data_IF_706963360694
#
_entry.id   IF_706963360694
#
_cell.length_a   1.000
_cell.length_b   1.000
_cell.length_c   1.000
_cell.angle_alpha   90.00
_cell.angle_beta   90.00
_cell.angle_gamma   90.00
#
_symmetry.space_group_name_H-M   'P 1'
#
loop_
_entity.id
_entity.type
_entity.pdbx_description
1 polymer ?
#
# COMPACT_ATOMS: atom_id res chain seq x y z
N UNK A 1 -7.08 -30.31 4.96
CA UNK A 1 -7.37 -29.02 4.38
C UNK A 1 -8.65 -28.99 4.30
N UNK A 2 -9.91 -29.23 5.51
CA UNK A 2 -10.58 -28.53 6.08
C UNK A 2 -10.89 -27.84 7.66
N UNK A 3 -9.97 -27.45 7.87
CA UNK A 3 -9.73 -26.80 9.30
C UNK A 3 -9.26 -25.77 9.28
N UNK A 4 -8.64 -25.22 7.98
CA UNK A 4 -7.91 -24.19 7.84
C UNK A 4 -9.08 -23.08 7.33
N UNK A 5 -10.58 -23.30 7.03
CA UNK A 5 -11.48 -22.20 6.46
C UNK A 5 -12.61 -21.78 7.05
N UNK A 6 -12.31 -22.24 9.07
CA UNK A 6 -13.01 -21.84 10.06
C UNK A 6 -12.69 -20.73 10.52
N UNK A 7 -11.37 -20.42 11.00
CA UNK A 7 -10.69 -19.80 11.56
C UNK A 7 -10.75 -17.66 10.89
N UNK A 8 -11.13 -17.97 9.97
CA UNK A 8 -11.34 -16.52 9.02
C UNK A 8 -12.81 -15.85 9.01
N UNK A 9 -13.52 -16.84 9.63
CA UNK A 9 -14.90 -16.25 9.93
C UNK A 9 -15.36 -15.84 10.92
N UNK A 10 -14.79 -15.47 12.36
CA UNK A 10 -15.08 -14.88 13.23
C UNK A 10 -14.17 -13.60 13.66
N UNK A 11 -13.85 -12.81 12.51
CA UNK A 11 -13.45 -11.34 12.91
C UNK A 11 -14.48 -10.45 12.43
N UNK A 12 -15.44 -11.01 11.85
CA UNK A 12 -16.53 -10.60 11.05
C UNK A 12 -17.62 -10.13 11.89
N UNK A 13 -17.94 -10.23 12.81
CA UNK A 13 -19.71 -10.27 13.49
C UNK A 13 -18.76 -9.82 15.19
N UNK A 14 -19.23 -8.67 15.45
CA UNK A 14 -18.98 -8.24 17.04
C UNK A 14 -18.55 -6.63 16.98
N UNK A 15 -19.78 -6.25 17.03
CA UNK A 15 -20.07 -4.93 17.69
C UNK A 15 -21.34 -4.29 17.06
N UNK A 16 -22.36 -4.62 16.72
CA UNK A 16 -24.08 -3.84 16.68
C UNK A 16 -24.62 -4.22 18.05
N UNK A 17 -24.37 -3.16 18.75
CA UNK A 17 -25.50 -3.40 20.11
C UNK A 17 -24.52 -2.28 21.52
N UNK A 18 -25.03 -1.21 21.02
CA UNK A 18 -25.26 0.32 21.71
C UNK A 18 -26.26 1.38 21.12
N UNK A 19 -27.26 1.63 21.92
CA UNK A 19 -28.23 3.11 22.41
C UNK A 19 -29.36 2.59 21.46
N UNK A 20 -30.24 2.58 22.08
CA UNK A 20 -31.36 3.08 22.54
C UNK A 20 -31.94 3.77 21.70
N UNK A 21 -33.70 3.50 21.36
CA UNK A 21 -34.74 3.96 20.82
C UNK A 21 -35.64 4.82 22.39
N UNK A 22 -35.73 5.71 22.52
CA UNK A 22 -36.89 5.96 23.07
C UNK A 22 -38.42 6.27 21.65
N UNK A 23 -39.50 6.24 21.70
CA UNK A 23 -40.86 6.38 21.30
C UNK A 23 -41.24 7.92 21.96
N UNK A 24 -42.03 8.64 21.03
CA UNK A 24 -42.65 9.65 21.89
C UNK A 24 -43.51 10.46 20.53
N UNK A 25 -44.55 10.11 20.00
CA UNK A 25 -45.91 11.42 20.06
C UNK A 25 -45.72 12.70 19.55
N UNK A 26 -46.57 12.27 18.41
CA UNK A 26 -47.37 13.89 17.85
C UNK A 26 -47.53 14.92 18.62
N UNK A 27 -47.62 16.26 17.30
CA UNK A 27 -47.73 17.55 17.12
C UNK A 27 -48.00 18.09 15.81
N UNK A 28 -49.71 18.57 15.61
CA UNK A 28 -50.23 18.95 14.60
C UNK A 28 -49.99 21.06 14.79
N UNK A 29 -50.09 21.38 13.41
CA UNK A 29 -49.60 22.97 13.54
C UNK A 29 -49.17 23.74 12.32
N UNK A 30 -49.90 24.21 11.72
CA UNK A 30 -50.14 25.19 10.58
C UNK A 30 -48.85 25.85 9.62
N UNK A 31 -49.41 25.80 8.67
CA UNK A 31 -49.35 27.24 7.78
C UNK A 31 -48.15 28.44 8.19
N UNK A 32 -47.67 28.97 7.21
CA UNK A 32 -47.47 30.11 6.20
C UNK A 32 -46.07 30.27 5.58
N UNK A 33 -46.03 30.98 4.57
CA UNK A 33 -44.88 31.83 4.31
C UNK A 33 -44.23 31.14 2.27
N UNK A 34 -45.56 31.93 1.68
CA UNK A 34 -44.65 31.94 0.52
C UNK A 34 -43.21 32.69 0.37
N UNK A 35 -42.41 32.14 -0.27
CA UNK A 35 -40.83 32.97 -0.73
C UNK A 35 -40.51 32.12 -1.72
N UNK A 36 -41.17 33.02 -3.20
CA UNK A 36 -40.26 32.96 -4.34
C UNK A 36 -39.64 33.24 -4.26
N UNK A 37 -37.95 32.61 -4.29
CA UNK A 37 -36.98 33.33 -4.64
C UNK A 37 -36.81 34.06 -6.14
N UNK A 38 -36.99 35.23 -6.00
CA UNK A 38 -36.62 36.03 -7.24
C UNK A 38 -35.33 35.36 -8.33
N UNK A 39 -35.72 34.76 -9.22
CA UNK A 39 -34.45 34.38 -10.34
C UNK A 39 -34.37 36.16 -10.55
N UNK A 40 -32.72 36.15 -10.17
CA UNK A 40 -31.68 37.35 -10.95
C UNK A 40 -31.36 37.01 -12.32
N UNK A 41 -32.96 36.90 -13.63
CA UNK A 41 -32.24 37.41 -14.78
C UNK A 41 -31.53 38.56 -14.85
N UNK A 42 -30.07 38.70 -14.75
CA UNK A 42 -29.51 39.94 -15.77
C UNK A 42 -28.12 39.59 -15.45
N UNK A 43 -27.32 39.05 -16.09
CA UNK A 43 -25.74 39.18 -16.62
C UNK A 43 -25.97 38.97 -18.31
N UNK A 44 -25.64 40.03 -18.75
CA UNK A 44 -25.54 40.15 -20.59
C UNK A 44 -24.60 38.97 -20.84
N UNK A 45 -25.07 37.98 -21.75
CA UNK A 45 -24.36 36.68 -22.18
C UNK A 45 -23.10 37.33 -22.44
N UNK A 46 -22.09 36.97 -21.76
CA UNK A 46 -20.58 36.42 -21.89
C UNK A 46 -20.64 35.86 -22.85
N UNK A 47 -19.79 36.77 -24.40
CA UNK A 47 -19.72 36.04 -25.55
C UNK A 47 -18.82 34.70 -25.44
N UNK A 48 -19.83 33.71 -25.77
CA UNK A 48 -19.77 32.36 -25.30
C UNK A 48 -18.96 32.02 -26.89
N UNK A 49 -17.21 31.71 -26.73
CA UNK A 49 -16.30 31.37 -27.46
C UNK A 49 -17.06 30.57 -28.56
N UNK A 50 -17.05 30.63 -30.24
CA UNK A 50 -17.60 29.58 -31.51
C UNK A 50 -17.27 28.48 -30.67
N UNK A 51 -15.92 28.34 -30.47
CA UNK A 51 -15.61 26.73 -30.21
C UNK A 51 -16.83 25.80 -29.42
N UNK A 52 -16.99 26.91 -28.11
CA UNK A 52 -18.21 25.95 -27.08
C UNK A 52 -19.46 25.94 -27.74
N UNK A 53 -20.06 26.78 -28.37
CA UNK A 53 -21.26 26.21 -29.49
C UNK A 53 -21.61 25.53 -29.94
N UNK A 54 -20.01 25.30 -30.85
CA UNK A 54 -19.77 24.11 -31.91
C UNK A 54 -19.94 22.86 -31.14
N UNK A 55 -19.10 22.66 -29.83
CA UNK A 55 -19.27 21.77 -29.35
C UNK A 55 -20.74 21.02 -28.53
N UNK A 56 -21.37 21.78 -28.40
CA UNK A 56 -22.38 22.04 -27.51
C UNK A 56 -23.53 21.39 -28.78
N UNK A 57 -23.64 21.77 -29.57
CA UNK A 57 -24.67 21.53 -30.77
C UNK A 57 -24.24 20.44 -31.83
N UNK A 58 -22.88 19.96 -31.94
CA UNK A 58 -22.39 18.46 -32.52
C UNK A 58 -22.64 17.27 -31.38
N UNK A 59 -22.77 17.62 -29.96
CA UNK A 59 -22.36 16.35 -29.29
C UNK A 59 -23.69 16.71 -28.27
N UNK A 60 -24.83 17.27 -28.18
CA UNK A 60 -26.15 17.70 -27.66
C UNK A 60 -25.70 17.41 -26.16
N UNK A 61 -25.08 18.57 -25.81
CA UNK A 61 -24.56 18.72 -24.06
C UNK A 61 -25.98 18.77 -23.65
N UNK A 62 -26.43 18.10 -22.55
CA UNK A 62 -27.83 18.46 -21.72
C UNK A 62 -27.40 19.38 -20.94
N UNK A 63 -28.31 20.13 -20.60
CA UNK A 63 -28.66 21.71 -19.59
C UNK A 63 -27.79 21.09 -18.46
N UNK A 64 -27.73 21.88 -17.69
CA UNK A 64 -27.68 21.94 -16.20
C UNK A 64 -28.64 21.03 -15.03
N UNK A 65 -28.51 19.98 -14.43
CA UNK A 65 -29.09 19.46 -13.28
C UNK A 65 -29.71 20.52 -12.50
N UNK A 66 -30.53 19.92 -11.83
CA UNK A 66 -31.07 21.11 -10.07
C UNK A 66 -29.93 21.19 -9.47
N UNK A 67 -30.02 22.47 -8.57
CA UNK A 67 -28.77 22.94 -7.99
C UNK A 67 -27.67 22.36 -8.51
N UNK A 68 -27.48 22.92 -9.23
CA UNK A 68 -26.26 23.25 -10.33
C UNK A 68 -26.40 24.65 -11.04
N UNK A 69 -24.91 25.44 -10.75
CA UNK A 69 -24.70 26.69 -11.25
C UNK A 69 -23.72 26.55 -11.79
N UNK A 70 -23.53 27.74 -13.11
CA UNK A 70 -22.51 28.08 -14.47
C UNK A 70 -21.88 29.46 -13.69
N UNK A 71 -20.46 29.34 -14.00
CA UNK A 71 -19.46 30.43 -13.85
C UNK A 71 -18.69 30.49 -14.82
N UNK A 72 -18.47 31.70 -15.38
CA UNK A 72 -17.02 32.10 -16.38
C UNK A 72 -15.86 32.63 -15.80
N UNK A 73 -14.73 31.63 -16.08
CA UNK A 73 -13.54 32.50 -15.25
C UNK A 73 -12.28 32.64 -16.40
N UNK A 74 -12.27 33.65 -16.81
CA UNK A 74 -11.35 33.36 -18.41
C UNK A 74 -11.66 32.71 -19.40
N UNK A 75 -10.69 31.80 -19.58
CA UNK A 75 -11.15 30.84 -21.32
C UNK A 75 -12.16 29.69 -21.02
N UNK A 76 -12.78 29.88 -19.45
CA UNK A 76 -13.53 28.14 -18.72
C UNK A 76 -14.99 28.43 -18.30
N UNK A 77 -15.50 28.10 -19.16
CA UNK A 77 -16.99 27.70 -18.49
C UNK A 77 -16.80 26.59 -16.92
N UNK A 78 -17.24 26.98 -16.32
CA UNK A 78 -17.43 26.14 -14.91
C UNK A 78 -18.69 25.61 -15.06
N UNK A 79 -19.56 24.13 -14.72
CA UNK A 79 -20.75 23.89 -14.54
C UNK A 79 -20.50 23.17 -12.95
N UNK A 80 -20.79 22.99 -11.69
CA UNK A 80 -20.88 22.91 -10.47
C UNK A 80 -21.98 22.93 -9.47
N UNK A 81 -22.10 21.70 -8.87
CA UNK A 81 -23.11 21.87 -7.62
C UNK A 81 -23.16 23.42 -6.84
N UNK A 82 -24.63 23.28 -6.76
CA UNK A 82 -24.41 25.43 -6.07
C UNK A 82 -24.37 25.35 -5.21
N UNK A 83 -24.99 23.72 -3.77
CA UNK A 83 -24.83 23.82 -2.32
C UNK A 83 -24.01 22.56 -1.86
N UNK A 84 -23.97 21.64 -2.36
CA UNK A 84 -23.46 20.08 -2.18
C UNK A 84 -22.28 20.36 -2.64
N UNK A 85 -21.31 19.50 -2.06
CA UNK A 85 -19.67 19.71 -2.28
C UNK A 85 -19.09 21.07 -2.43
N UNK A 86 -19.18 21.89 -1.90
CA UNK A 86 -19.32 23.46 -2.13
C UNK A 86 -17.69 23.88 -1.89
N UNK A 87 -17.55 22.78 -1.17
CA UNK A 87 -16.01 23.45 -0.85
C UNK A 87 -14.82 22.56 -1.74
N UNK A 88 -15.13 21.45 -2.14
CA UNK A 88 -14.65 20.76 -2.97
C UNK A 88 -14.77 20.92 -4.58
N UNK A 89 -15.68 21.65 -4.70
CA UNK A 89 -15.68 22.58 -5.81
C UNK A 89 -15.42 23.38 -5.71
N UNK A 90 -14.85 24.55 -5.14
CA UNK A 90 -14.48 25.83 -5.22
C UNK A 90 -12.83 25.34 -5.02
N UNK A 91 -12.09 24.19 -4.78
CA UNK A 91 -10.87 23.97 -4.34
C UNK A 91 -10.22 23.16 -5.50
N UNK A 92 -11.16 22.52 -6.41
CA UNK A 92 -10.76 22.17 -7.97
C UNK A 92 -10.60 22.83 -8.54
N UNK A 93 -11.66 24.03 -8.97
CA UNK A 93 -11.70 25.39 -9.38
C UNK A 93 -10.05 26.36 -9.42
N UNK A 94 -9.71 25.95 -8.10
CA UNK A 94 -8.41 26.79 -7.59
C UNK A 94 -7.32 26.36 -7.85
N UNK A 95 -7.75 24.98 -8.16
CA UNK A 95 -6.17 23.88 -8.70
C UNK A 95 -6.05 23.88 -9.75
N UNK A 96 -7.17 24.34 -10.93
CA UNK A 96 -7.14 24.47 -12.26
C UNK A 96 -5.52 24.94 -12.76
N UNK A 97 -5.35 26.39 -12.60
CA UNK A 97 -3.89 27.17 -12.39
C UNK A 97 -2.85 26.05 -12.67
N UNK A 98 -2.71 25.64 -11.06
CA UNK A 98 -1.62 24.45 -10.98
C UNK A 98 -1.74 23.16 -11.94
N UNK A 99 -3.11 22.36 -11.81
CA UNK A 99 -3.06 21.51 -12.85
C UNK A 99 -2.70 21.46 -14.13
N UNK A 100 -2.95 22.69 -14.45
CA UNK A 100 -2.69 23.25 -16.12
C UNK A 100 -1.38 23.47 -16.43
N UNK A 101 -0.60 24.12 -15.27
CA UNK A 101 1.64 24.37 -15.25
C UNK A 101 1.63 23.09 -15.81
N UNK A 102 1.39 22.12 -14.84
CA UNK A 102 2.21 20.52 -14.65
C UNK A 102 1.90 19.79 -16.34
N UNK A 103 0.64 19.91 -16.62
CA UNK A 103 0.72 19.28 -18.30
C UNK A 103 0.88 20.17 -19.35
N UNK A 104 0.86 21.42 -19.05
CA UNK A 104 1.30 22.21 -20.45
C UNK A 104 3.03 22.92 -20.32
N UNK A 105 3.52 22.49 -19.18
CA UNK A 105 4.61 22.71 -19.03
C UNK A 105 5.43 21.15 -19.86
N UNK A 106 5.22 19.91 -20.00
CA UNK A 106 5.69 18.82 -20.08
C UNK A 106 5.25 19.30 -21.99
N UNK A 107 4.18 19.16 -22.28
CA UNK A 107 3.36 19.54 -23.48
C UNK A 107 3.84 20.60 -24.47
N UNK A 108 5.04 21.92 -23.73
CA UNK A 108 5.14 22.83 -24.44
C UNK A 108 4.20 23.63 -25.06
N UNK A 109 2.82 23.69 -24.03
CA UNK A 109 1.69 24.56 -24.34
C UNK A 109 1.98 26.23 -22.96
N UNK A 110 1.58 27.38 -24.28
CA UNK A 110 1.83 28.25 -23.15
C UNK A 110 0.10 28.92 -22.72
N UNK A 111 -0.31 28.65 -23.24
CA UNK A 111 -1.97 29.23 -23.00
C UNK A 111 -2.85 28.43 -22.40
N UNK A 112 -3.64 28.43 -21.86
CA UNK A 112 -4.83 27.41 -21.03
C UNK A 112 -6.25 27.67 -22.27
N UNK A 113 -6.63 26.71 -23.12
CA UNK A 113 -7.01 26.50 -24.31
C UNK A 113 -8.81 27.12 -23.64
N UNK A 114 -9.65 27.55 -24.65
CA UNK A 114 -11.07 27.20 -23.98
C UNK A 114 -11.71 26.05 -23.76
N UNK A 115 -12.15 26.00 -22.31
CA UNK A 115 -12.69 24.32 -21.74
C UNK A 115 -14.08 24.97 -21.03
N UNK A 116 -14.63 23.56 -21.10
CA UNK A 116 -16.37 23.62 -20.69
C UNK A 116 -15.97 22.63 -19.65
N UNK A 117 -15.61 22.61 -18.50
CA UNK A 117 -15.49 21.51 -17.35
C UNK A 117 -16.39 21.46 -16.62
N UNK A 118 -16.86 20.43 -16.81
CA UNK A 118 -18.34 20.11 -15.31
C UNK A 118 -18.02 19.14 -14.53
N UNK A 119 -18.46 19.44 -12.96
CA UNK A 119 -18.44 19.14 -11.67
C UNK A 119 -19.00 18.63 -11.34
N UNK A 120 -19.37 16.68 -11.26
CA UNK A 120 -20.75 16.18 -11.34
C UNK A 120 -20.44 15.62 -9.69
N UNK A 121 -21.55 15.26 -9.18
CA UNK A 121 -21.68 15.19 -7.11
C UNK A 121 -21.11 13.61 -7.41
N UNK A 122 -21.62 12.91 -8.56
CA UNK A 122 -21.00 11.27 -8.26
C UNK A 122 -21.07 10.70 -9.66
N UNK A 123 -20.78 9.74 -10.42
CA UNK A 123 -20.54 8.92 -11.30
C UNK A 123 -21.79 8.86 -12.10
N UNK A 124 -22.75 9.03 -11.36
CA UNK A 124 -24.16 8.78 -12.22
C UNK A 124 -24.35 10.11 -12.51
N UNK A 125 -24.70 11.28 -11.80
CA UNK A 125 -24.16 13.11 -12.37
C UNK A 125 -23.33 13.00 -13.19
N UNK A 126 -22.16 12.49 -13.72
CA UNK A 126 -21.49 12.81 -14.38
C UNK A 126 -21.84 12.02 -16.08
N UNK A 127 -22.90 10.99 -15.72
CA UNK A 127 -23.15 10.29 -16.79
C UNK A 127 -24.51 11.41 -17.74
N UNK A 128 -25.28 11.90 -16.46
CA UNK A 128 -26.24 12.88 -16.96
C UNK A 128 -25.95 14.24 -17.41
N UNK A 129 -24.84 14.29 -16.90
CA UNK A 129 -23.93 15.62 -17.39
C UNK A 129 -22.92 15.71 -18.83
N UNK A 130 -23.02 14.44 -18.64
CA UNK A 130 -22.19 13.59 -20.23
C UNK A 130 -23.02 13.87 -21.27
N UNK A 131 -22.05 14.61 -22.65
CA UNK A 131 -22.54 14.42 -23.80
C UNK A 131 -23.83 13.62 -24.46
N UNK A 132 -24.76 13.27 -25.27
CA UNK A 132 -25.97 12.84 -25.13
C UNK A 132 -25.41 11.67 -26.44
N UNK A 133 -25.00 12.02 -27.40
CA UNK A 133 -24.39 11.26 -28.29
C UNK A 133 -22.98 10.57 -28.04
N UNK A 134 -22.27 11.12 -26.53
CA UNK A 134 -21.23 10.14 -26.35
C UNK A 134 -21.54 10.11 -24.96
N UNK A 135 -22.23 9.73 -24.21
CA UNK A 135 -22.53 9.13 -22.86
C UNK A 135 -21.33 8.42 -22.02
N UNK A 136 -20.90 9.45 -21.15
CA UNK A 136 -20.14 8.39 -20.26
C UNK A 136 -20.37 7.23 -19.61
N UNK A 137 -19.06 5.95 -19.44
CA UNK A 137 -19.79 4.36 -18.58
C UNK A 137 -20.04 4.89 -17.55
N UNK A 138 -20.91 4.18 -17.10
CA UNK A 138 -21.44 3.73 -15.55
C UNK A 138 -20.59 4.07 -14.81
N UNK A 139 -19.77 3.91 -14.40
CA UNK A 139 -18.17 3.32 -13.18
C UNK A 139 -17.51 4.80 -13.54
N UNK A 140 -17.73 5.53 -14.65
CA UNK A 140 -16.48 6.65 -14.99
C UNK A 140 -16.68 7.78 -13.65
N UNK A 141 -15.77 8.11 -13.41
CA UNK A 141 -15.21 9.29 -12.27
C UNK A 141 -14.74 10.00 -12.91
N UNK A 142 -14.02 10.08 -13.88
CA UNK A 142 -13.55 11.43 -15.14
C UNK A 142 -13.67 10.79 -16.31
N UNK A 143 -13.60 12.02 -17.25
CA UNK A 143 -14.11 11.60 -18.80
C UNK A 143 -13.76 13.02 -19.66
N UNK A 144 -13.34 13.30 -20.21
CA UNK A 144 -12.72 14.00 -21.44
C UNK A 144 -13.38 14.13 -22.90
N UNK A 145 -13.61 14.99 -23.49
CA UNK A 145 -13.98 14.90 -24.96
C UNK A 145 -12.53 16.25 -25.85
N UNK A 146 -11.52 15.21 -26.00
CA UNK A 146 -11.03 16.24 -26.26
C UNK A 146 -11.22 17.49 -27.70
N UNK A 147 -11.43 17.08 -28.59
CA UNK A 147 -12.11 17.53 -29.83
C UNK A 147 -12.78 18.74 -28.98
N UNK A 148 -13.59 18.94 -28.78
CA UNK A 148 -14.54 19.65 -27.91
C UNK A 148 -14.04 20.89 -26.64
N UNK A 149 -13.14 20.42 -26.04
CA UNK A 149 -12.77 21.15 -25.08
C UNK A 149 -13.22 20.61 -23.55
N UNK A 150 -14.19 19.39 -23.90
CA UNK A 150 -15.20 19.70 -22.52
C UNK A 150 -14.29 18.22 -21.84
N UNK A 151 -14.44 18.94 -20.44
CA UNK A 151 -13.93 17.97 -19.36
C UNK A 151 -15.48 17.55 -18.24
N UNK A 152 -15.50 16.25 -17.56
CA UNK A 152 -16.39 16.48 -16.61
C UNK A 152 -15.60 15.33 -15.59
N UNK A 153 -15.55 15.79 -14.07
CA UNK A 153 -14.76 14.96 -13.35
C UNK A 153 -15.89 14.89 -11.92
N UNK A 154 -16.27 13.82 -11.50
CA UNK A 154 -16.87 13.59 -10.35
C UNK A 154 -16.22 13.92 -9.17
N UNK A 155 -17.01 14.76 -7.87
CA UNK A 155 -16.71 14.80 -7.11
C UNK A 155 -16.54 13.70 -5.62
N UNK A 156 -17.20 12.83 -5.75
CA UNK A 156 -17.11 11.78 -5.18
C UNK A 156 -17.08 10.54 -6.05
N UNK A 157 -16.88 9.07 -5.81
CA UNK A 157 -16.77 7.85 -6.09
C UNK A 157 -18.03 7.36 -5.69
N UNK A 158 -18.71 6.16 -5.71
CA UNK A 158 -19.84 5.49 -5.46
C UNK A 158 -18.88 4.32 -4.39
N UNK A 159 -19.68 4.23 -3.27
CA UNK A 159 -19.10 3.58 -1.73
C UNK A 159 -18.76 2.03 -1.92
N UNK A 160 -18.25 1.60 -0.93
CA UNK A 160 -17.08 2.12 0.16
C UNK A 160 -15.74 1.94 -0.74
N UNK A 161 -14.76 2.75 -0.20
CA UNK A 161 -13.28 2.74 -0.21
C UNK A 161 -12.28 2.98 -1.32
N UNK A 162 -13.22 3.68 -2.63
CA UNK A 162 -11.91 4.84 -3.21
C UNK A 162 -11.30 6.44 -2.89
N UNK A 163 -10.15 5.91 -2.19
CA UNK A 163 -9.90 7.88 -1.80
C UNK A 163 -9.48 8.36 -3.60
N UNK A 164 -10.91 8.78 -3.82
CA UNK A 164 -10.42 9.52 -4.99
C UNK A 164 -10.14 10.85 -4.77
N UNK A 165 -9.19 11.21 -5.70
CA UNK A 165 -8.59 12.65 -5.73
C UNK A 165 -9.44 13.23 -6.60
N UNK A 166 -10.00 14.12 -6.89
CA UNK A 166 -11.20 14.81 -7.88
C UNK A 166 -9.59 15.91 -8.24
N UNK A 167 -8.71 16.10 -8.34
CA UNK A 167 -7.44 17.26 -8.72
C UNK A 167 -7.23 16.25 -9.45
N UNK A 168 -6.49 14.90 -8.99
CA UNK A 168 -5.65 14.21 -10.16
C UNK A 168 -6.60 13.75 -11.23
N UNK A 169 -7.66 13.49 -10.95
CA UNK A 169 -9.12 13.06 -12.41
C UNK A 169 -8.63 14.25 -13.02
N UNK A 170 -9.02 15.60 -12.95
CA UNK A 170 -9.15 16.79 -13.66
C UNK A 170 -7.49 16.38 -14.34
N UNK A 171 -6.67 16.77 -13.69
CA UNK A 171 -4.87 16.79 -14.59
C UNK A 171 -5.16 15.21 -15.49
N UNK A 172 -5.87 14.65 -15.03
CA UNK A 172 -5.21 13.29 -15.95
C UNK A 172 -7.06 13.77 -17.22
N UNK A 173 -7.83 14.12 -17.04
CA UNK A 173 -8.79 14.56 -18.19
C UNK A 173 -7.98 15.93 -18.83
N UNK A 174 -7.42 16.59 -18.38
CA UNK A 174 -6.63 18.27 -18.97
C UNK A 174 -6.04 17.63 -19.63
N UNK A 175 -5.00 16.17 -19.66
CA UNK A 175 -3.77 15.31 -20.08
C UNK A 175 -4.24 15.27 -21.56
N UNK A 176 -5.45 14.75 -21.65
CA UNK A 176 -6.20 14.26 -22.86
C UNK A 176 -6.48 15.53 -23.94
N UNK A 177 -6.98 16.41 -23.41
CA UNK A 177 -7.33 17.53 -24.31
C UNK A 177 -5.87 18.16 -24.30
N UNK A 178 -4.89 18.86 -23.70
CA UNK A 178 -3.61 19.34 -23.81
C UNK A 178 -2.56 18.74 -25.06
N UNK A 179 -2.61 17.42 -24.77
CA UNK A 179 -2.07 16.38 -25.57
C UNK A 179 -2.51 16.36 -27.39
N UNK A 180 -3.60 16.40 -27.23
CA UNK A 180 -4.49 16.51 -28.71
C UNK A 180 -4.34 17.97 -29.45
N UNK A 181 -4.34 19.02 -28.33
CA UNK A 181 -3.91 19.92 -29.22
C UNK A 181 -2.63 20.47 -29.41
N UNK A 182 -1.41 20.03 -28.82
CA UNK A 182 -0.23 19.87 -29.15
C UNK A 182 0.06 19.15 -30.05
N UNK A 183 -0.42 17.93 -30.43
CA UNK A 183 -0.22 17.24 -31.43
C UNK A 183 -1.12 17.46 -33.02
N UNK A 184 -1.90 18.58 -32.48
CA UNK A 184 -2.83 19.28 -33.67
C UNK A 184 -4.11 18.23 -34.18
N UNK A 185 -4.34 17.57 -32.74
CA UNK A 185 -5.35 16.38 -33.76
C UNK A 185 -5.13 15.09 -34.12
N UNK A 186 -3.92 14.71 -34.63
CA UNK A 186 -3.18 13.53 -35.14
C UNK A 186 -3.75 12.62 -34.41
N UNK A 187 -4.00 11.01 -34.47
CA UNK A 187 -4.21 10.05 -34.17
C UNK A 187 -2.88 9.55 -33.16
N UNK A 188 -2.88 9.09 -32.38
CA UNK A 188 -1.72 8.28 -31.48
C UNK A 188 -2.02 7.49 -30.96
N UNK A 189 -1.48 6.44 -30.57
CA UNK A 189 -1.55 5.01 -30.13
C UNK A 189 -1.72 5.14 -28.34
N UNK A 190 -3.05 4.33 -28.22
CA UNK A 190 -3.95 4.31 -27.08
C UNK A 190 -2.85 4.42 -25.42
N UNK A 191 -2.03 3.73 -25.64
CA UNK A 191 -0.94 3.25 -24.46
C UNK A 191 0.00 4.55 -24.03
N UNK A 192 0.11 5.51 -25.56
CA UNK A 192 0.81 6.68 -25.50
C UNK A 192 -0.02 7.52 -24.36
N UNK A 193 -1.02 7.55 -25.07
CA UNK A 193 -1.89 8.69 -24.38
C UNK A 193 -2.53 8.56 -22.96
N UNK A 194 -2.89 7.18 -23.00
CA UNK A 194 -3.62 7.03 -21.65
C UNK A 194 -1.95 7.15 -20.59
N UNK A 195 -0.94 6.91 -20.96
CA UNK A 195 0.18 6.77 -19.94
C UNK A 195 0.68 7.71 -19.68
N UNK A 196 0.67 8.68 -20.62
CA UNK A 196 1.10 10.50 -20.75
C UNK A 196 0.00 11.10 -19.72
N UNK A 197 -1.53 10.42 -19.69
CA UNK A 197 -2.10 11.29 -18.50
C UNK A 197 -2.14 10.63 -17.19
N UNK A 198 -2.19 9.41 -17.36
CA UNK A 198 -1.66 8.90 -15.66
C UNK A 198 0.20 9.31 -15.40
N UNK A 199 0.83 9.82 -16.10
CA UNK A 199 1.86 10.14 -16.08
C UNK A 199 1.72 11.73 -15.19
N UNK A 200 1.07 12.43 -15.95
CA UNK A 200 0.88 13.81 -15.57
C UNK A 200 0.03 13.68 -13.80
N UNK A 201 -1.36 12.99 -13.90
CA UNK A 201 -1.72 13.47 -12.50
C UNK A 201 -1.13 12.40 -11.69
N UNK A 202 0.18 11.77 -11.69
CA UNK A 202 1.12 11.34 -10.82
C UNK A 202 -0.30 9.85 -9.65
N UNK A 203 -1.22 9.50 -10.35
CA UNK A 203 -1.88 8.37 -9.76
C UNK A 203 -1.77 7.39 -8.92
N UNK A 204 -1.87 6.58 -8.13
CA UNK A 204 -1.48 5.80 -7.28
C UNK A 204 -0.28 4.82 -7.86
N UNK A 205 0.78 5.21 -8.29
CA UNK A 205 1.84 4.48 -8.33
C UNK A 205 2.34 3.43 -7.77
N UNK A 206 2.17 3.66 -6.25
CA UNK A 206 2.30 1.99 -5.19
C UNK A 206 1.54 1.17 -6.37
N UNK A 207 0.21 1.23 -6.43
CA UNK A 207 -0.60 0.17 -6.86
C UNK A 207 -0.17 -0.23 -8.20
N UNK A 208 0.03 0.95 -9.00
CA UNK A 208 0.31 0.49 -10.04
C UNK A 208 1.63 -0.74 -9.85
N UNK A 209 2.45 0.14 -9.55
CA UNK A 209 3.79 -1.32 -8.99
C UNK A 209 3.49 -2.28 -8.96
N UNK A 210 2.43 -2.68 -7.81
CA UNK A 210 2.37 -4.05 -7.51
C UNK A 210 1.28 -4.53 -8.65
N UNK A 211 0.35 -4.11 -9.31
CA UNK A 211 -0.14 -4.27 -10.36
C UNK A 211 0.93 -5.12 -11.19
N UNK A 212 1.70 -4.80 -11.60
CA UNK A 212 2.90 -4.97 -12.80
C UNK A 212 3.50 -6.03 -12.24
N UNK A 213 4.16 -5.90 -10.82
CA UNK A 213 4.56 -6.94 -9.67
C UNK A 213 3.97 -8.21 -10.11
N UNK A 214 2.45 -8.15 -10.14
CA UNK A 214 1.61 -9.45 -9.99
C UNK A 214 1.39 -9.82 -11.14
N UNK A 215 1.18 -8.90 -12.71
CA UNK A 215 1.62 -9.26 -14.20
C UNK A 215 2.43 -10.22 -14.21
N UNK A 216 3.68 -9.40 -13.94
CA UNK A 216 5.19 -10.03 -14.36
C UNK A 216 5.36 -11.06 -13.53
N UNK A 217 4.72 -11.71 -12.52
CA UNK A 217 5.08 -12.48 -11.32
C UNK A 217 4.05 -13.79 -11.52
N UNK A 218 2.89 -13.92 -12.95
CA UNK A 218 2.21 -14.68 -13.44
C UNK A 218 2.88 -15.23 -14.84
N UNK A 219 3.71 -14.76 -14.68
CA UNK A 219 4.25 -14.80 -16.73
C UNK A 219 3.29 -14.05 -17.74
N UNK A 220 2.63 -12.76 -17.55
CA UNK A 220 1.41 -12.73 -18.46
C UNK A 220 2.47 -12.14 -19.25
N UNK A 221 2.25 -12.25 -20.79
CA UNK A 221 3.01 -10.67 -21.77
C UNK A 221 2.23 -9.46 -21.78
N UNK A 222 3.83 -8.82 -21.40
CA UNK A 222 3.43 -7.32 -21.37
C UNK A 222 4.14 -6.52 -22.27
N UNK A 223 3.92 -7.21 -23.72
CA UNK A 223 4.30 -6.38 -24.99
C UNK A 223 2.86 -5.22 -25.55
N UNK A 224 3.13 -4.58 -26.45
CA UNK A 224 2.43 -3.60 -26.77
C UNK A 224 1.34 -4.08 -27.57
N UNK A 225 1.04 -5.38 -28.41
CA UNK A 225 0.11 -6.00 -28.32
C UNK A 225 -1.02 -6.26 -27.43
N UNK A 226 -0.35 -6.59 -26.12
CA UNK A 226 -1.20 -7.24 -25.12
C UNK A 226 -1.82 -5.51 -24.63
N UNK A 227 -0.74 -4.50 -24.71
CA UNK A 227 -1.43 -3.50 -23.72
C UNK A 227 -2.34 -3.01 -24.50
N UNK A 228 -2.89 -3.28 -25.84
CA UNK A 228 -3.29 -2.33 -26.62
C UNK A 228 -4.82 -3.30 -26.91
N UNK A 229 -4.63 -4.37 -26.81
CA UNK A 229 -5.80 -5.99 -27.00
C UNK A 229 -6.80 -5.70 -24.97
N UNK A 230 -5.52 -5.27 -23.81
CA UNK A 230 -6.39 -5.09 -22.94
C UNK A 230 -7.46 -4.24 -22.45
N UNK A 231 -7.01 -3.19 -23.57
CA UNK A 231 -8.03 -1.65 -23.24
C UNK A 231 -9.34 -2.16 -23.68
N UNK A 232 -9.65 -3.30 -24.61
CA UNK A 232 -10.58 -3.90 -25.01
C UNK A 232 -11.53 -4.92 -24.09
N UNK A 233 -10.78 -5.33 -22.51
CA UNK A 233 -11.00 -6.75 -22.24
C UNK A 233 -11.68 -6.26 -20.89
N UNK A 234 -12.02 -7.21 -19.75
CA UNK A 234 -12.25 -7.17 -18.88
C UNK A 234 -11.59 -6.12 -17.90
N UNK A 235 -12.54 -5.54 -17.23
CA UNK A 235 -12.14 -4.32 -15.49
C UNK A 235 -10.31 -4.58 -14.99
N UNK A 236 -9.69 -5.84 -14.81
CA UNK A 236 -8.22 -6.03 -14.70
C UNK A 236 -7.81 -6.59 -15.78
N UNK A 237 -7.90 -7.01 -16.52
CA UNK A 237 -6.95 -6.48 -17.80
C UNK A 237 -6.52 -4.98 -18.05
N UNK A 238 -7.42 -4.03 -18.29
CA UNK A 238 -7.54 -2.82 -18.27
C UNK A 238 -6.74 -1.93 -17.02
N UNK A 239 -6.43 -2.77 -15.86
CA UNK A 239 -5.91 -1.95 -15.31
C UNK A 239 -4.67 -2.37 -15.42
N UNK A 240 -4.53 -3.59 -16.29
CA UNK A 240 -3.32 -3.53 -16.55
C UNK A 240 -1.95 -3.15 -17.60
N UNK A 241 -3.23 -2.99 -18.70
CA UNK A 241 -2.81 -1.93 -19.85
C UNK A 241 -2.80 -0.24 -19.21
N UNK A 242 -3.35 0.55 -18.53
CA UNK A 242 -3.03 1.58 -18.05
C UNK A 242 -2.00 1.35 -17.21
N UNK A 243 -1.48 0.12 -15.96
CA UNK A 243 -0.45 0.37 -15.31
C UNK A 243 0.94 0.42 -16.43
N UNK A 244 0.92 -0.62 -17.44
CA UNK A 244 1.99 -0.86 -18.37
C UNK A 244 2.44 0.14 -19.01
N UNK A 245 0.98 0.88 -19.90
CA UNK A 245 0.85 2.21 -20.30
C UNK A 245 1.72 3.18 -19.60
N UNK A 246 1.38 3.74 -17.83
CA UNK A 246 2.12 4.30 -17.64
C UNK A 246 3.51 3.95 -17.47
N UNK A 247 3.72 2.55 -17.12
CA UNK A 247 5.45 2.48 -17.14
C UNK A 247 6.17 2.54 -18.09
N UNK A 248 5.95 2.75 -19.30
CA UNK A 248 6.54 2.12 -20.51
C UNK A 248 6.43 4.08 -21.15
N UNK A 249 5.49 4.81 -20.54
CA UNK A 249 5.85 6.29 -21.04
C UNK A 249 6.84 6.72 -19.78
N UNK A 250 7.02 6.29 -18.73
CA UNK A 250 7.75 6.63 -17.82
C UNK A 250 9.23 6.41 -18.00
N UNK A 251 9.31 4.95 -18.49
CA UNK A 251 10.72 4.44 -19.27
C UNK A 251 11.30 5.15 -20.89
N UNK A 252 10.05 5.88 -21.66
CA UNK A 252 10.27 6.35 -22.98
C UNK A 252 11.33 7.84 -22.52
N UNK A 253 10.21 8.40 -21.20
CA UNK A 253 10.62 10.16 -21.12
C UNK A 253 12.25 9.56 -20.20
N UNK A 254 12.48 8.59 -19.66
CA UNK A 254 13.62 8.23 -19.10
C UNK A 254 14.98 8.06 -20.19
N UNK A 255 14.77 7.66 -21.39
CA UNK A 255 15.59 7.63 -22.67
C UNK A 255 15.72 8.97 -23.27
N UNK A 256 15.27 9.95 -22.88
CA UNK A 256 15.06 11.02 -23.73
C UNK A 256 17.01 11.97 -22.60
N UNK A 257 17.62 12.06 -23.68
CA UNK A 257 18.61 12.88 -23.24
C UNK A 257 18.65 14.67 -22.54
N UNK A 258 17.46 15.02 -23.05
CA UNK A 258 16.93 16.05 -21.98
C UNK A 258 15.21 16.50 -22.33
N UNK A 259 14.93 17.37 -21.91
CA UNK A 259 13.65 17.75 -21.79
C UNK A 259 12.87 17.96 -23.72
N UNK A 260 13.72 18.31 -24.41
CA UNK A 260 13.95 19.16 -25.75
C UNK A 260 13.57 17.76 -26.84
N UNK A 261 14.14 16.45 -26.49
CA UNK A 261 13.96 14.90 -27.17
C UNK A 261 12.19 15.05 -26.85
N UNK A 262 11.73 15.06 -26.02
CA UNK A 262 10.22 14.72 -26.03
C UNK A 262 9.56 15.60 -26.73
N UNK A 263 9.87 16.92 -26.48
CA UNK A 263 9.21 18.13 -26.82
C UNK A 263 9.17 17.85 -28.54
N UNK A 264 10.46 17.45 -29.35
CA UNK A 264 10.24 17.12 -30.68
C UNK A 264 9.99 15.68 -30.87
N UNK A 265 9.10 15.02 -30.41
CA UNK A 265 8.80 13.99 -30.61
C UNK A 265 7.11 14.47 -30.72
N UNK A 266 6.60 15.76 -29.80
CA UNK A 266 5.54 16.16 -29.99
C UNK A 266 5.27 16.88 -31.52
N UNK A 267 6.40 17.82 -31.65
CA UNK A 267 6.09 18.48 -32.72
C UNK A 267 6.54 17.64 -34.00
N UNK A 268 6.57 16.63 -34.28
CA UNK A 268 7.13 15.91 -35.47
C UNK A 268 5.46 15.11 -35.73
N UNK A 269 5.04 14.76 -34.78
CA UNK A 269 3.80 14.42 -34.47
C UNK A 269 2.59 15.66 -35.27
N UNK A 270 2.80 16.87 -34.30
CA UNK A 270 2.30 18.17 -34.93
C UNK A 270 2.31 18.38 -36.43
N UNK A 271 3.90 18.34 -36.82
CA UNK A 271 3.81 18.43 -38.41
C UNK A 271 3.21 17.06 -38.90
N UNK A 272 2.70 16.17 -38.52
CA UNK A 272 1.78 15.08 -39.36
C UNK A 272 2.26 13.76 -39.71
N UNK A 273 3.91 13.35 -38.93
CA UNK A 273 4.73 12.16 -39.00
C UNK A 273 3.73 11.52 -38.31
N UNK A 274 3.69 10.01 -38.57
CA UNK A 274 3.14 9.08 -37.73
C UNK A 274 3.67 8.74 -36.71
N UNK A 275 3.13 8.69 -35.27
CA UNK A 275 4.50 8.01 -34.15
C UNK A 275 5.22 7.37 -34.38
N UNK A 276 5.50 6.11 -35.13
CA UNK A 276 6.92 5.55 -35.37
C UNK A 276 7.77 6.32 -36.49
N UNK A 277 7.52 7.36 -37.39
CA UNK A 277 8.53 7.91 -37.85
C UNK A 277 8.86 8.69 -37.03
N UNK A 278 8.31 9.68 -36.10
CA UNK A 278 8.20 10.67 -34.99
C UNK A 278 9.46 10.42 -33.92
N UNK A 279 9.17 9.36 -33.41
CA UNK A 279 9.65 8.57 -32.29
C UNK A 279 11.27 8.22 -32.88
N UNK A 280 11.50 7.89 -34.23
CA UNK A 280 12.62 7.69 -34.54
C UNK A 280 13.45 8.81 -35.15
N UNK A 281 12.77 10.04 -35.43
CA UNK A 281 13.28 11.09 -35.59
C UNK A 281 13.94 11.99 -34.53
N UNK A 282 13.07 11.72 -33.70
CA UNK A 282 13.34 12.35 -31.91
C UNK A 282 14.30 11.81 -31.44
N UNK A 283 14.34 10.24 -31.16
CA UNK A 283 14.52 9.20 -30.51
C UNK A 283 15.47 8.28 -30.81
N UNK A 284 15.91 8.36 -32.73
CA UNK A 284 16.99 7.57 -33.11
C UNK A 284 16.83 6.05 -32.61
N UNK A 285 15.46 5.42 -32.18
CA UNK A 285 14.72 4.19 -32.55
C UNK A 285 13.74 4.05 -32.90
N UNK A 286 13.71 2.65 -32.99
CA UNK A 286 11.94 2.47 -33.90
C UNK A 286 11.00 1.86 -32.24
N UNK A 287 9.75 1.19 -32.03
CA UNK A 287 8.80 1.25 -31.31
C UNK A 287 9.09 0.00 -30.83
N UNK A 288 9.61 -0.90 -31.64
CA UNK A 288 9.86 -2.32 -31.42
C UNK A 288 11.05 -2.13 -30.48
N UNK A 289 12.52 -1.23 -30.85
CA UNK A 289 13.92 -1.27 -29.90
C UNK A 289 13.11 -0.74 -28.70
N UNK A 290 12.00 0.39 -28.74
CA UNK A 290 11.99 0.72 -27.51
C UNK A 290 11.20 -0.46 -26.33
N UNK A 291 10.44 -1.06 -26.92
CA UNK A 291 9.49 -2.09 -26.27
C UNK A 291 10.70 -3.24 -25.77
N UNK A 292 11.79 -3.47 -26.83
CA UNK A 292 12.15 -4.79 -26.25
C UNK A 292 13.18 -4.13 -24.98
N UNK A 293 13.69 -3.05 -24.80
CA UNK A 293 14.55 -2.12 -24.19
C UNK A 293 13.86 -2.13 -22.78
N UNK A 294 12.76 -1.17 -22.97
CA UNK A 294 11.66 -1.43 -22.15
C UNK A 294 10.98 -2.69 -21.18
N UNK A 295 10.74 -3.69 -22.11
CA UNK A 295 10.71 -5.03 -21.20
C UNK A 295 11.97 -5.54 -20.57
N UNK A 296 12.76 -5.42 -20.72
CA UNK A 296 14.78 -5.74 -20.47
C UNK A 296 14.31 -5.06 -19.05
N UNK A 297 14.00 -3.96 -18.72
CA UNK A 297 14.14 -2.88 -17.99
C UNK A 297 13.35 -3.42 -16.92
N UNK A 298 11.60 -3.83 -17.41
CA UNK A 298 10.81 -4.22 -16.43
C UNK A 298 11.20 -5.62 -15.55
N UNK A 299 11.56 -6.64 -16.75
CA UNK A 299 12.37 -7.72 -15.85
C UNK A 299 13.58 -7.49 -15.00
N UNK A 300 14.21 -6.47 -14.64
CA UNK A 300 15.13 -5.98 -13.65
C UNK A 300 14.73 -5.81 -12.71
N UNK A 301 13.73 -4.88 -13.15
CA UNK A 301 12.91 -4.31 -11.78
C UNK A 301 12.18 -5.45 -11.31
N UNK A 302 11.64 -6.46 -11.94
CA UNK A 302 10.30 -7.19 -10.87
C UNK A 302 11.31 -8.33 -11.86
N UNK A 303 11.76 -8.89 -11.13
CA UNK A 303 12.58 -10.41 -11.46
C UNK A 303 11.67 -10.98 -11.05
N UNK A 304 10.93 -12.54 -12.27
CA UNK A 304 9.58 -13.29 -11.59
C UNK A 304 10.68 -14.36 -10.71
N UNK A 305 9.98 -14.06 -9.51
CA UNK A 305 10.50 -14.87 -9.03
C UNK A 305 10.52 -16.54 -8.68
N UNK A 306 11.54 -17.64 -9.29
CA UNK A 306 11.45 -18.80 -9.59
C UNK A 306 10.75 -19.06 -8.28
N UNK A 307 9.76 -20.16 -8.63
CA UNK A 307 9.40 -21.29 -7.20
C UNK A 307 10.23 -21.99 -6.45
N UNK A 308 11.63 -22.30 -7.55
CA UNK A 308 12.74 -22.51 -7.05
C UNK A 308 13.61 -21.64 -5.89
N UNK A 309 13.39 -20.53 -6.11
CA UNK A 309 13.56 -19.33 -5.10
C UNK A 309 13.06 -19.05 -3.66
N UNK A 310 11.60 -19.41 -3.99
CA UNK A 310 10.63 -19.46 -2.51
C UNK A 310 11.01 -20.47 -2.26
N UNK A 311 11.09 -21.77 -2.68
CA UNK A 311 11.31 -23.33 -1.92
C UNK A 311 12.54 -23.12 -1.33
N UNK A 312 13.64 -22.84 -1.60
CA UNK A 312 15.02 -22.75 -1.58
C UNK A 312 14.89 -22.03 0.08
N UNK A 313 14.37 -20.59 0.10
CA UNK A 313 14.12 -19.63 1.40
C UNK A 313 13.09 -20.26 2.00
N UNK A 314 12.42 -21.23 1.68
CA UNK A 314 11.02 -22.02 2.53
C UNK A 314 12.11 -23.17 3.49
N UNK A 315 13.18 -23.50 2.69
CA UNK A 315 13.86 -24.88 2.96
C UNK A 315 14.69 -24.15 4.60
N UNK A 316 15.39 -23.00 3.56
CA UNK A 316 16.60 -22.59 4.91
C UNK A 316 15.50 -22.10 6.03
N UNK A 317 14.51 -21.70 5.81
CA UNK A 317 13.86 -20.87 7.06
C UNK A 317 13.45 -22.44 8.48
N UNK A 318 12.83 -22.96 7.59
CA UNK A 318 12.62 -24.87 7.98
C UNK A 318 13.63 -25.22 8.54
N UNK A 319 15.07 -25.28 7.91
CA UNK A 319 16.20 -25.63 8.45
C UNK A 319 16.54 -24.99 9.76
N UNK A 320 16.55 -23.56 9.77
CA UNK A 320 17.14 -22.58 10.89
C UNK A 320 16.03 -22.98 12.68
N UNK A 321 14.87 -22.90 12.03
CA UNK A 321 13.57 -23.00 12.57
C UNK A 321 14.10 -24.53 13.05
N UNK A 322 14.52 -25.92 12.47
CA UNK A 322 14.71 -27.33 13.15
C UNK A 322 16.03 -27.16 14.16
N UNK A 323 17.16 -26.07 13.78
CA UNK A 323 18.89 -25.90 14.18
C UNK A 323 18.29 -25.47 15.66
N UNK A 324 16.97 -24.29 15.53
CA UNK A 324 17.15 -23.68 17.37
C UNK A 324 15.85 -24.28 17.84
N UNK A 325 15.46 -25.75 17.27
CA UNK A 325 14.58 -26.44 18.01
C UNK A 325 15.26 -27.01 18.96
N UNK A 326 16.35 -27.97 17.85
CA UNK A 326 17.19 -28.41 18.61
C UNK A 326 18.14 -28.52 19.29
N UNK A 327 18.74 -27.15 19.25
CA UNK A 327 19.50 -26.40 19.94
C UNK A 327 18.99 -25.72 21.22
N UNK A 328 17.60 -25.89 21.48
CA UNK A 328 16.47 -25.66 22.43
C UNK A 328 15.95 -27.13 23.27
N UNK A 329 15.89 -27.95 22.13
CA UNK A 329 16.38 -29.34 23.04
C UNK A 329 17.28 -29.68 23.92
N UNK A 330 18.74 -29.22 22.89
CA UNK A 330 19.97 -29.82 23.86
C UNK A 330 20.13 -28.45 25.71
N UNK A 331 19.15 -27.88 25.12
CA UNK A 331 20.00 -26.83 26.14
C UNK A 331 18.72 -27.61 27.28
N UNK A 332 17.96 -28.17 27.01
CA UNK A 332 16.74 -28.25 27.82
C UNK A 332 17.52 -29.77 28.59
N UNK A 333 17.65 -30.59 27.52
CA UNK A 333 18.38 -31.99 28.22
C UNK A 333 19.63 -32.05 28.85
N UNK A 334 20.23 -30.52 29.12
CA UNK A 334 21.60 -30.21 29.81
C UNK A 334 21.22 -29.47 31.26
N UNK A 335 20.47 -28.73 30.92
CA UNK A 335 19.81 -28.56 32.32
C UNK A 335 19.21 -29.30 33.39
N UNK A 336 17.91 -30.29 32.51
CA UNK A 336 17.75 -31.30 33.37
C UNK A 336 19.01 -32.58 34.37
N UNK A 337 19.57 -32.55 33.53
CA UNK A 337 21.07 -33.21 33.07
C UNK A 337 21.85 -32.84 34.73
N UNK A 338 21.92 -31.53 34.72
CA UNK A 338 22.41 -30.50 36.01
C UNK A 338 21.69 -30.68 37.16
N UNK A 339 20.33 -30.68 36.77
CA UNK A 339 19.13 -30.81 38.32
C UNK A 339 19.14 -32.41 38.47
N UNK A 340 19.46 -33.33 37.82
CA UNK A 340 19.80 -34.28 38.17
C UNK A 340 21.08 -34.72 39.08
N UNK A 341 22.31 -34.41 38.69
CA UNK A 341 22.80 -34.48 39.30
C UNK A 341 23.20 -33.25 40.33
N UNK A 342 22.52 -32.30 40.52
CA UNK A 342 22.87 -31.63 41.45
C UNK A 342 21.72 -32.53 42.92
N UNK A 343 20.41 -32.72 42.41
CA UNK A 343 19.68 -33.68 43.63
C UNK A 343 20.55 -34.70 43.94
N UNK A 344 21.55 -35.93 43.30
CA UNK A 344 22.38 -36.86 43.56
C UNK A 344 23.47 -36.57 44.47
N UNK A 345 24.62 -35.45 44.53
CA UNK A 345 25.07 -34.81 45.35
C UNK A 345 24.39 -35.12 46.53
N UNK A 346 23.17 -34.18 46.59
CA UNK A 346 23.06 -33.57 47.91
C UNK A 346 22.42 -35.12 48.53
N UNK A 347 21.69 -36.46 47.47
CA UNK A 347 21.51 -37.40 48.16
C UNK A 347 23.02 -38.01 48.91
N UNK A 348 24.12 -38.07 48.22
CA UNK A 348 25.03 -38.81 48.37
C UNK A 348 25.40 -37.81 49.98
N UNK A 349 25.72 -36.55 50.28
CA UNK A 349 25.43 -35.45 51.34
C UNK A 349 25.07 -36.38 52.48
N UNK A 350 23.41 -36.49 52.27
CA UNK A 350 22.77 -37.01 53.01
C UNK A 350 23.23 -38.39 53.52
N UNK A 351 23.31 -39.44 52.63
CA UNK A 351 23.69 -40.68 53.17
C UNK A 351 24.94 -40.53 53.79
N UNK A 352 26.06 -39.67 53.43
CA UNK A 352 27.20 -39.47 54.50
C UNK A 352 27.36 -39.31 55.46
N UNK A 353 26.44 -38.16 55.71
CA UNK A 353 25.85 -37.32 56.83
C UNK A 353 25.24 -38.62 57.61
N UNK A 354 24.30 -38.97 57.56
CA UNK A 354 23.51 -40.42 58.20
C UNK A 354 24.31 -41.61 58.60
N UNK A 355 25.64 -41.79 57.71
CA UNK A 355 26.62 -43.05 58.35
C UNK A 355 27.31 -42.55 59.20
N UNK A 356 27.33 -41.13 58.81
CA UNK A 356 28.41 -40.25 60.31
C UNK A 356 27.98 -40.38 61.72
N UNK A 357 26.45 -40.26 61.60
CA UNK A 357 25.69 -40.19 62.99
C UNK A 357 25.54 -41.69 63.29
N UNK A 358 25.33 -42.41 62.83
CA UNK A 358 25.27 -43.96 62.94
C UNK A 358 26.68 -44.18 63.52
N UNK A 359 27.55 -44.01 63.02
CA UNK A 359 29.07 -44.20 63.45
C UNK A 359 29.54 -43.48 64.63
N UNK A 360 29.22 -42.25 65.07
CA UNK A 360 28.91 -41.41 66.23
C UNK A 360 27.87 -41.96 67.05
N UNK A 361 26.88 -42.59 67.02
CA UNK A 361 25.98 -43.13 67.73
C UNK A 361 26.36 -44.44 68.53
N UNK A 362 27.39 -44.98 67.31
CA UNK A 362 27.90 -46.74 67.57
C UNK A 362 29.65 -46.48 68.37
N UNK A 363 30.15 -45.57 68.35
CA UNK A 363 31.07 -44.56 69.25
C UNK A 363 30.57 -44.69 70.61
N UNK A 364 29.48 -43.86 71.02
CA UNK A 364 29.22 -43.36 71.56
C UNK A 364 28.01 -44.35 72.75
N UNK A 365 27.97 -45.26 72.36
CA UNK A 365 27.54 -46.46 73.04
C UNK A 365 28.37 -47.50 73.35
N UNK A 366 29.89 -47.62 72.81
CA UNK A 366 30.92 -48.63 72.90
C UNK A 366 31.97 -47.25 74.14
N UNK A 367 31.60 -45.94 73.94
CA UNK A 367 32.21 -45.50 75.53
C UNK A 367 31.50 -45.56 76.25
N UNK A 368 30.14 -45.24 76.60
CA UNK A 368 28.86 -45.57 77.66
C UNK A 368 29.09 -47.28 78.22
N UNK A 369 29.52 -48.03 77.27
CA UNK A 369 30.14 -49.46 78.16
C UNK A 369 30.91 -49.89 78.82
N UNK A 370 31.73 -48.98 77.94
CA UNK A 370 33.42 -49.07 78.54
C UNK A 370 33.51 -47.95 80.06
N UNK A 371 32.81 -47.18 79.69
CA UNK A 371 32.73 -46.51 80.94
C UNK A 371 31.48 -47.22 82.34
N UNK A 372 30.82 -47.92 81.90
CA UNK A 372 29.72 -48.78 83.05
C UNK A 372 30.93 -49.56 83.21
N UNK A 373 32.09 -50.24 82.27
CA UNK A 373 33.27 -51.23 82.81
C UNK A 373 34.06 -50.55 83.97
N UNK A 374 34.21 -49.90 83.73
CA UNK A 374 35.58 -49.28 84.17
C UNK A 374 34.92 -48.80 85.55
N UNK A 375 33.40 -48.57 85.90
CA UNK A 375 32.73 -47.94 86.56
C UNK A 375 32.56 -49.15 87.95
N UNK A 376 32.53 -49.95 86.98
CA UNK A 376 31.88 -51.81 87.90
C UNK A 376 33.50 -52.35 88.23
N UNK A 377 34.29 -51.84 87.63
CA UNK A 377 36.00 -52.42 88.23
C UNK A 377 36.91 -51.47 89.06
N UNK A 378 36.03 -50.61 90.12
CA UNK A 378 36.75 -50.59 91.04
C UNK A 378 36.51 -51.87 92.08
N UNK A 379 38.09 -52.57 92.49
CA UNK A 379 38.58 -52.71 93.49
C UNK A 379 39.73 -52.26 94.49
N UNK A 380 39.37 -51.94 95.62
CA UNK A 380 40.17 -51.57 96.43
C UNK A 380 41.67 -53.18 96.07
N UNK A 381 42.69 -53.02 96.42
CA UNK A 381 43.63 -53.12 97.30
C UNK A 381 45.25 -52.80 96.97
N UNK A 382 45.95 -52.02 97.92
CA UNK A 382 47.05 -51.69 97.97
C UNK A 382 48.29 -52.76 97.49
N UNK A 383 49.49 -52.54 97.03
CA UNK A 383 50.87 -51.75 98.02
C UNK A 383 52.06 -50.94 97.02
N UNK A 384 52.32 -50.44 97.85
CA UNK A 384 53.66 -49.80 98.16
C UNK A 384 54.72 -50.68 98.43
N UNK A 385 56.19 -50.82 98.25
CA UNK A 385 57.17 -49.81 97.93
C UNK A 385 58.15 -50.05 96.81
N UNK A 386 59.09 -49.19 96.25
CA UNK A 386 60.65 -49.83 96.36
C UNK A 386 60.92 -47.98 95.56
N UNK A 387 62.07 -47.87 96.59
CA UNK A 387 62.92 -46.42 96.08
C UNK A 387 64.19 -47.37 95.29
N UNK A 388 64.98 -46.60 94.47
CA UNK A 388 66.14 -47.00 94.17
C UNK A 388 66.57 -45.72 93.44
N UNK A 389 68.13 -45.45 93.42
CA UNK A 389 68.38 -44.31 93.19
C UNK A 389 69.14 -43.59 92.18
N UNK A 390 69.67 -42.15 91.93
CA UNK A 390 69.69 -41.97 90.42
C UNK A 390 71.40 -42.18 90.05
N UNK A 391 71.23 -42.10 88.51
CA UNK A 391 72.67 -42.63 87.84
C UNK A 391 71.85 -41.67 86.81
N UNK A 392 73.11 -40.77 86.66
CA UNK A 392 73.71 -39.13 86.60
C UNK A 392 73.93 -40.14 84.44
N UNK A 393 73.98 -38.77 83.67
CA UNK A 393 74.72 -38.55 82.75
C UNK A 393 74.32 -38.07 81.13
N UNK A 394 74.93 -37.07 80.49
CA UNK A 394 74.75 -36.82 79.38
C UNK A 394 73.65 -36.17 78.59
N UNK A 395 73.61 -35.28 78.50
CA UNK A 395 74.18 -33.79 77.76
C UNK A 395 74.78 -34.13 76.14
N UNK A 396 74.10 -33.27 75.05
CA UNK A 396 74.20 -33.42 73.70
C UNK A 396 72.97 -32.90 72.95
N UNK A 397 73.10 -31.58 72.63
CA UNK A 397 72.67 -30.63 72.08
C UNK A 397 71.59 -30.95 71.00
#
# INVERSE_FOLDING_TARGET
MKRLRSLLRCVFLGLMASLGVPDGASGNGQEHGEHEPSVARNETPVDVPAAWRDAETRLELPPPLPNYQESIEGPIRWLYPSHALKKESAALRSALPRAWRVVASDLGLDALPPLHIRLALNPEHLRQLSPRRARAPEFAVGVAYPRAGIILVSLSAEAPATNLDPEKVLIHELSHVALRIAVDGRPLPRWFVEGLAIHHAEENHLRRITTLFAAAARGEPLDLDSINRGFSARSHQVNEAYAASADLVRYLRAQAADEEVFTALLAHLREGHDFETALRMSYGFDLETLERAWLTDLRRRFPRISLEGVSMLGFSLATLLAIAAGWKRIRRKKKRLREMAAEERLEEERRRALDLEAQLDFEKKRLEAALKLALKEEPADSPVPRTMPPGEESQGD
#
